data_IF_982790001025
#
_entry.id   IF_982790001025
#
_cell.length_a   1.000
_cell.length_b   1.000
_cell.length_c   1.000
_cell.angle_alpha   90.00
_cell.angle_beta   90.00
_cell.angle_gamma   90.00
#
_symmetry.space_group_name_H-M   'P 1'
#
loop_
_entity.id
_entity.type
_entity.pdbx_description
1 polymer ?
#
# COMPACT_ATOMS: atom_id res chain seq x y z
N UNK A 1 -38.06 -24.69 25.76
CA UNK A 1 -38.53 -24.20 27.23
C UNK A 1 -38.26 -22.68 26.37
N UNK A 2 -39.05 -21.74 26.29
CA UNK A 2 -38.98 -20.59 25.56
C UNK A 2 -38.73 -19.62 26.68
N UNK A 3 -37.57 -18.66 26.17
CA UNK A 3 -37.78 -17.25 27.58
C UNK A 3 -37.77 -16.28 25.93
N UNK A 4 -38.72 -15.68 26.38
CA UNK A 4 -39.38 -13.99 25.55
C UNK A 4 -39.02 -12.88 26.74
N UNK A 5 -38.23 -11.92 26.40
CA UNK A 5 -37.61 -11.03 26.28
C UNK A 5 -38.89 -10.22 25.78
N UNK A 6 -39.15 -9.24 26.82
CA UNK A 6 -40.44 -8.24 26.58
C UNK A 6 -39.59 -6.63 26.72
N UNK A 7 -39.83 -6.03 25.25
CA UNK A 7 -38.67 -4.56 25.59
C UNK A 7 -40.07 -3.80 26.27
N UNK A 8 -39.74 -2.85 27.00
CA UNK A 8 -40.22 -1.81 27.30
C UNK A 8 -40.29 -0.72 26.49
N UNK A 9 -40.89 0.03 25.76
CA UNK A 9 -41.26 1.13 25.07
C UNK A 9 -41.21 2.62 26.40
N UNK A 10 -40.73 3.76 26.23
CA UNK A 10 -40.89 4.61 26.86
C UNK A 10 -41.45 5.78 25.96
N UNK A 11 -42.74 6.22 25.95
CA UNK A 11 -42.75 7.29 25.22
C UNK A 11 -43.04 8.21 25.60
N UNK A 12 -42.17 9.51 25.41
CA UNK A 12 -42.00 10.86 25.72
C UNK A 12 -42.48 11.79 24.53
N UNK A 13 -43.52 12.17 25.29
CA UNK A 13 -44.70 13.06 24.18
C UNK A 13 -44.11 14.80 24.35
N UNK A 14 -44.16 15.12 23.04
CA UNK A 14 -43.85 16.37 23.09
C UNK A 14 -44.48 16.90 22.58
N UNK A 15 -45.51 18.38 23.85
CA UNK A 15 -46.17 19.24 23.56
C UNK A 15 -46.08 20.46 22.55
N UNK A 16 -46.71 20.35 21.61
CA UNK A 16 -46.50 21.51 20.87
C UNK A 16 -46.71 23.03 21.13
N UNK A 17 -46.23 23.81 21.02
CA UNK A 17 -46.06 25.47 20.29
C UNK A 17 -46.25 26.38 19.36
N UNK A 18 -47.46 27.08 19.64
CA UNK A 18 -48.00 27.56 17.98
C UNK A 18 -46.73 28.64 17.47
N UNK A 19 -47.01 29.14 16.55
CA UNK A 19 -46.24 29.83 15.55
C UNK A 19 -46.54 31.59 15.62
N UNK A 20 -45.75 32.42 15.91
CA UNK A 20 -46.25 33.38 15.45
C UNK A 20 -45.15 34.34 14.75
N UNK A 21 -45.86 34.37 13.85
CA UNK A 21 -45.26 35.79 12.56
C UNK A 21 -44.28 36.68 13.22
N UNK A 22 -43.20 36.96 13.66
CA UNK A 22 -42.26 38.20 13.77
C UNK A 22 -41.16 38.29 12.33
N UNK A 23 -41.42 39.62 12.10
CA UNK A 23 -40.57 40.16 10.89
C UNK A 23 -39.25 39.99 11.33
N UNK A 24 -38.66 39.66 9.78
CA UNK A 24 -37.57 39.45 9.56
C UNK A 24 -36.36 40.83 9.53
N UNK A 25 -35.66 41.52 10.57
CA UNK A 25 -35.08 42.53 10.96
C UNK A 25 -33.99 42.26 10.34
N UNK A 26 -33.30 42.75 9.07
CA UNK A 26 -31.88 43.24 7.94
C UNK A 26 -31.04 43.68 10.07
N UNK A 27 -30.06 42.69 9.68
CA UNK A 27 -28.49 43.29 10.67
C UNK A 27 -27.81 42.86 9.43
N UNK A 28 -26.79 44.20 9.39
CA UNK A 28 -25.93 44.29 8.37
C UNK A 28 -24.63 43.47 9.54
N UNK A 29 -24.38 42.47 8.97
CA UNK A 29 -23.04 42.35 9.63
C UNK A 29 -21.92 42.19 8.26
N UNK A 30 -21.32 42.75 8.15
CA UNK A 30 -20.39 42.61 7.32
C UNK A 30 -19.43 41.82 7.94
N UNK A 31 -19.18 40.70 7.35
CA UNK A 31 -17.99 39.70 8.06
C UNK A 31 -16.92 40.55 7.74
N UNK A 32 -15.46 40.66 9.03
CA UNK A 32 -14.91 40.94 8.80
C UNK A 32 -14.01 40.51 8.18
N UNK A 33 -13.20 40.64 6.48
CA UNK A 33 -12.19 39.89 6.13
C UNK A 33 -11.50 39.00 7.02
N UNK A 34 -11.49 37.57 6.73
CA UNK A 34 -10.74 37.13 7.13
C UNK A 34 -9.35 36.80 6.63
N UNK A 35 -8.37 37.57 7.44
CA UNK A 35 -7.06 36.95 6.39
C UNK A 35 -6.45 36.10 6.89
N UNK A 36 -6.83 34.97 5.82
CA UNK A 36 -6.24 33.77 5.96
C UNK A 36 -4.65 33.74 6.30
N UNK A 37 -4.46 33.04 7.37
CA UNK A 37 -3.00 32.84 7.45
C UNK A 37 -2.56 32.45 6.21
N UNK A 38 -1.21 33.37 5.73
CA UNK A 38 -0.49 32.46 4.44
C UNK A 38 -0.21 31.03 5.46
N UNK A 39 -0.23 29.81 4.21
CA UNK A 39 0.39 29.06 4.71
C UNK A 39 2.01 29.05 4.93
N UNK A 40 2.58 28.94 5.92
CA UNK A 40 3.89 28.85 6.09
C UNK A 40 4.73 28.19 4.51
N UNK A 41 5.23 28.46 4.46
CA UNK A 41 6.05 28.64 3.42
C UNK A 41 7.49 27.60 4.01
N UNK A 42 6.69 25.99 4.19
CA UNK A 42 7.77 24.89 4.94
C UNK A 42 8.92 24.71 4.10
N UNK A 43 9.69 25.72 4.23
CA UNK A 43 11.14 24.54 4.22
C UNK A 43 10.72 23.09 4.47
N UNK A 44 10.34 22.41 3.61
CA UNK A 44 11.38 21.08 3.94
C UNK A 44 12.41 20.30 4.19
N UNK A 45 12.58 20.93 5.36
CA UNK A 45 14.04 20.48 5.80
C UNK A 45 13.93 19.35 5.59
N UNK A 46 15.28 18.07 4.97
CA UNK A 46 15.67 17.21 5.21
C UNK A 46 15.70 16.12 6.68
N UNK A 47 14.69 16.45 7.01
CA UNK A 47 14.46 16.36 8.79
C UNK A 47 14.28 14.93 8.87
N UNK A 48 14.25 13.99 8.40
CA UNK A 48 13.49 12.82 9.29
C UNK A 48 14.51 11.75 8.94
N UNK A 49 15.30 11.63 8.07
CA UNK A 49 16.24 10.66 7.73
C UNK A 49 17.54 10.68 8.82
N UNK A 50 17.51 12.13 9.72
CA UNK A 50 18.53 12.27 10.90
C UNK A 50 17.96 11.55 11.84
N UNK A 51 16.59 11.05 11.85
CA UNK A 51 16.16 10.15 13.42
C UNK A 51 16.40 8.61 13.01
N UNK A 52 17.01 8.29 11.56
CA UNK A 52 16.70 6.97 11.37
C UNK A 52 18.82 6.48 11.25
N UNK A 53 19.69 5.76 12.04
CA UNK A 53 20.51 5.68 11.78
C UNK A 53 20.99 4.37 10.62
N UNK A 54 22.31 5.06 10.13
CA UNK A 54 22.77 4.33 8.86
C UNK A 54 23.44 2.93 9.16
N UNK A 55 22.83 1.92 8.65
CA UNK A 55 23.46 0.49 9.00
C UNK A 55 24.19 -0.10 7.78
N UNK A 56 24.05 0.33 7.05
CA UNK A 56 24.80 0.28 5.66
C UNK A 56 26.07 -0.84 5.77
N UNK A 57 27.09 -0.17 6.66
CA UNK A 57 28.43 -0.87 6.74
C UNK A 57 28.01 -2.09 7.67
N UNK A 58 26.85 -2.78 7.96
CA UNK A 58 26.38 -3.92 8.93
C UNK A 58 26.58 -4.76 7.43
N UNK A 59 26.29 -4.64 6.25
CA UNK A 59 25.87 -5.39 5.31
C UNK A 59 26.83 -6.12 4.51
N UNK A 60 28.01 -5.02 4.72
CA UNK A 60 29.19 -5.09 3.60
C UNK A 60 29.04 -3.87 2.59
N UNK A 61 29.81 -4.13 1.59
CA UNK A 61 30.01 -3.20 0.89
C UNK A 61 28.55 -2.71 0.02
N UNK A 62 27.90 -1.52 -0.31
CA UNK A 62 27.14 -1.37 -1.08
C UNK A 62 27.43 -0.27 -2.31
N UNK A 63 26.55 -0.43 -3.32
CA UNK A 63 27.02 0.83 -4.15
C UNK A 63 26.89 2.38 -3.20
N UNK A 64 27.51 3.08 -3.77
CA UNK A 64 27.45 4.77 -2.83
C UNK A 64 26.22 5.24 -3.14
N UNK A 65 25.28 5.31 -4.02
CA UNK A 65 23.88 5.36 -4.17
C UNK A 65 22.34 4.62 -3.93
N UNK A 66 22.82 3.18 -2.91
CA UNK A 66 22.19 2.68 -2.14
C UNK A 66 22.40 2.70 -0.54
N UNK A 67 21.85 3.23 0.44
CA UNK A 67 21.74 3.33 2.01
C UNK A 67 20.78 2.17 2.76
N UNK A 68 21.85 2.21 3.73
CA UNK A 68 20.06 0.69 4.52
C UNK A 68 20.62 1.70 6.17
N UNK A 69 19.22 1.81 6.44
CA UNK A 69 18.77 2.96 7.61
C UNK A 69 17.90 2.07 8.55
N UNK A 70 18.31 1.94 9.61
CA UNK A 70 17.38 1.18 11.10
C UNK A 70 16.81 2.60 11.55
N UNK A 71 15.70 2.30 12.05
CA UNK A 71 14.35 2.90 12.97
C UNK A 71 15.02 3.17 14.51
N UNK A 72 14.50 4.71 14.61
CA UNK A 72 14.54 4.99 16.10
C UNK A 72 13.78 3.90 16.87
N UNK A 73 13.67 3.92 18.08
CA UNK A 73 13.22 2.72 19.06
C UNK A 73 11.76 3.01 18.77
N UNK A 74 10.81 4.09 18.07
CA UNK A 74 9.33 4.30 18.23
C UNK A 74 9.53 5.13 16.54
N UNK A 75 8.44 4.47 16.11
CA UNK A 75 7.49 5.02 15.31
C UNK A 75 5.83 5.33 15.31
N UNK A 76 5.73 6.18 14.79
CA UNK A 76 3.57 6.72 15.40
C UNK A 76 3.79 6.37 16.59
N UNK A 77 4.27 6.84 18.05
CA UNK A 77 4.09 6.31 19.43
C UNK A 77 4.23 4.95 19.42
N UNK A 78 4.42 4.04 18.59
CA UNK A 78 4.71 3.11 18.78
C UNK A 78 6.05 2.35 18.99
N UNK A 79 6.35 1.36 19.64
CA UNK A 79 7.70 0.70 20.15
C UNK A 79 7.85 -0.02 18.47
N UNK A 80 8.99 0.02 17.78
CA UNK A 80 9.19 -0.50 16.22
C UNK A 80 10.32 -1.09 16.37
N UNK A 81 10.40 -1.63 14.72
CA UNK A 81 11.87 -2.21 14.37
C UNK A 81 11.46 -2.40 13.13
N UNK A 82 11.83 -1.41 12.27
CA UNK A 82 11.91 -1.02 11.09
C UNK A 82 12.84 -0.60 10.39
N UNK A 83 13.24 -1.19 9.02
CA UNK A 83 14.43 -0.87 8.43
C UNK A 83 14.28 -0.10 7.02
N UNK A 84 14.71 0.53 6.38
CA UNK A 84 14.77 1.25 4.79
C UNK A 84 15.80 0.89 4.17
N UNK A 85 15.88 0.73 2.70
CA UNK A 85 16.87 0.56 1.64
C UNK A 85 16.26 1.94 0.80
N UNK A 86 17.30 2.85 0.85
CA UNK A 86 17.30 4.13 0.29
C UNK A 86 18.27 4.06 -0.90
N UNK A 87 17.46 4.02 -2.38
CA UNK A 87 17.91 3.86 -3.58
C UNK A 87 18.18 5.34 -4.88
N UNK A 88 19.28 5.94 -4.84
CA UNK A 88 18.97 7.28 -5.90
C UNK A 88 18.96 6.42 -6.90
N UNK A 89 17.55 6.42 -7.44
CA UNK A 89 17.04 6.23 -8.96
C UNK A 89 18.15 6.67 -10.24
N UNK A 90 18.61 7.47 -10.05
CA UNK A 90 19.33 8.42 -11.41
C UNK A 90 20.44 7.10 -11.10
N UNK A 91 21.04 6.63 -10.40
CA UNK A 91 22.12 5.94 -10.44
C UNK A 91 21.73 4.30 -10.06
N UNK A 92 20.59 3.89 -9.09
CA UNK A 92 20.48 2.61 -9.19
C UNK A 92 19.42 2.37 -10.49
N UNK A 93 19.03 0.93 -9.96
CA UNK A 93 18.45 0.10 -11.15
C UNK A 93 17.93 -1.22 -10.56
N UNK A 94 16.17 -1.13 -10.70
CA UNK A 94 15.25 -1.68 -10.04
C UNK A 94 14.27 -2.64 -10.79
N UNK A 95 14.20 -3.74 -10.24
CA UNK A 95 13.68 -5.27 -11.12
C UNK A 95 12.56 -5.89 -9.79
N UNK A 96 11.70 -6.26 -10.77
CA UNK A 96 10.48 -7.51 -10.47
C UNK A 96 11.54 -9.41 -10.79
N UNK A 97 11.23 -10.04 -9.52
CA UNK A 97 11.08 -11.16 -9.96
C UNK A 97 9.68 -11.76 -9.54
N UNK A 98 8.86 -12.32 -10.45
CA UNK A 98 7.35 -12.90 -10.30
C UNK A 98 7.44 -14.17 -10.71
N UNK A 99 6.42 -14.97 -10.50
CA UNK A 99 6.07 -15.77 -11.08
C UNK A 99 4.97 -15.56 -12.33
N UNK A 100 4.76 -16.37 -13.26
CA UNK A 100 4.23 -16.00 -14.75
C UNK A 100 2.82 -16.60 -14.33
N UNK A 101 1.89 -15.25 -13.91
CA UNK A 101 0.27 -15.84 -14.18
C UNK A 101 -0.12 -14.89 -14.68
N UNK A 102 0.12 -14.32 -16.52
CA UNK A 102 -0.35 -13.58 -16.57
C UNK A 102 -1.85 -13.70 -17.61
N UNK A 103 -2.24 -15.19 -17.56
CA UNK A 103 -3.18 -15.52 -17.74
C UNK A 103 -4.12 -15.48 -16.82
N UNK A 104 -3.99 -15.09 -15.52
CA UNK A 104 -5.03 -15.17 -14.22
C UNK A 104 -5.55 -16.63 -14.36
N UNK A 105 -4.82 -17.29 -14.35
CA UNK A 105 -5.73 -18.73 -14.67
C UNK A 105 -4.83 -19.81 -13.56
N UNK A 106 -3.44 -19.11 -13.28
CA UNK A 106 -2.67 -20.05 -12.03
C UNK A 106 -1.70 -21.25 -12.92
N UNK A 107 -0.55 -20.86 -11.92
CA UNK A 107 0.56 -21.52 -12.86
C UNK A 107 0.98 -23.10 -12.18
N UNK A 108 2.21 -23.66 -12.62
CA UNK A 108 2.83 -24.57 -11.79
C UNK A 108 4.30 -23.87 -11.63
N UNK A 109 4.46 -22.29 -11.66
CA UNK A 109 5.90 -21.97 -11.17
C UNK A 109 6.24 -21.84 -9.48
N UNK A 110 6.85 -22.72 -9.24
CA UNK A 110 7.21 -22.57 -7.70
C UNK A 110 7.36 -20.73 -6.78
N UNK A 111 6.79 -20.71 -5.91
CA UNK A 111 7.46 -19.34 -4.91
C UNK A 111 8.78 -19.84 -4.71
N UNK A 112 9.30 -18.58 -4.36
CA UNK A 112 10.77 -18.23 -4.55
C UNK A 112 11.08 -17.38 -2.59
N UNK A 113 11.58 -18.06 -2.17
CA UNK A 113 12.11 -17.20 -0.92
C UNK A 113 13.12 -16.15 -1.05
N UNK A 114 12.80 -14.64 -0.87
CA UNK A 114 14.16 -13.65 -0.94
C UNK A 114 15.59 -14.32 -1.15
N UNK A 115 15.82 -14.85 -0.24
CA UNK A 115 17.07 -15.84 -0.42
C UNK A 115 17.50 -16.58 -1.66
N UNK A 116 16.44 -16.98 -1.94
CA UNK A 116 16.12 -18.23 -3.63
C UNK A 116 16.69 -16.60 -4.83
N UNK A 117 15.82 -15.91 -4.56
CA UNK A 117 15.87 -14.97 -5.48
C UNK A 117 17.14 -14.24 -5.35
N UNK A 118 17.66 -14.09 -4.52
CA UNK A 118 18.86 -13.29 -4.05
C UNK A 118 20.09 -14.31 -4.40
N UNK A 119 20.03 -15.70 -4.34
CA UNK A 119 21.21 -16.39 -5.17
C UNK A 119 21.59 -16.25 -6.29
N UNK A 120 20.27 -16.37 -6.93
CA UNK A 120 19.91 -16.31 -8.63
C UNK A 120 20.61 -14.60 -9.18
N UNK A 121 20.35 -13.41 -8.69
CA UNK A 121 20.78 -12.36 -8.71
C UNK A 121 22.25 -11.55 -8.31
N UNK A 122 22.09 -12.08 -7.21
CA UNK A 122 23.10 -11.29 -6.31
C UNK A 122 22.66 -9.87 -6.36
N UNK A 123 21.27 -9.40 -6.32
CA UNK A 123 20.64 -8.03 -6.12
C UNK A 123 21.32 -7.71 -4.81
N UNK A 124 21.91 -6.40 -4.58
CA UNK A 124 22.31 -6.19 -2.84
C UNK A 124 20.95 -5.93 -2.02
N UNK A 125 19.68 -5.53 -2.67
CA UNK A 125 18.37 -5.45 -1.91
C UNK A 125 17.06 -6.48 -2.93
N UNK A 126 16.84 -7.36 -1.57
CA UNK A 126 15.83 -8.09 -2.32
C UNK A 126 14.87 -7.84 -1.38
N UNK A 127 13.55 -7.30 -1.62
CA UNK A 127 12.45 -7.66 -0.72
C UNK A 127 10.98 -8.29 -0.92
N UNK A 128 10.56 -9.07 -0.24
CA UNK A 128 9.08 -9.58 -0.55
C UNK A 128 8.23 -8.11 -1.54
N UNK A 129 6.75 -8.86 -2.23
CA UNK A 129 5.81 -7.94 -2.89
C UNK A 129 4.51 -8.17 -3.07
N UNK A 130 4.09 -8.32 -3.91
CA UNK A 130 2.82 -8.25 -4.36
C UNK A 130 1.94 -9.71 -3.42
N UNK A 131 0.82 -9.45 -2.86
CA UNK A 131 -0.06 -10.78 -2.74
C UNK A 131 0.06 -12.05 -3.49
N UNK A 132 -0.37 -13.17 -2.92
CA UNK A 132 -0.72 -14.15 -3.73
C UNK A 132 -1.06 -15.55 -2.76
N UNK A 133 -1.53 -16.47 -3.39
CA UNK A 133 -2.14 -17.69 -2.91
C UNK A 133 -1.82 -19.07 -3.44
N UNK A 134 -2.05 -19.76 -3.27
CA UNK A 134 -2.48 -21.15 -3.57
C UNK A 134 -3.76 -22.28 -3.91
N UNK A 135 -3.90 -22.46 -4.98
CA UNK A 135 -4.85 -23.38 -4.82
C UNK A 135 -5.59 -24.48 -5.44
N UNK A 136 -6.09 -25.63 -5.32
CA UNK A 136 -5.67 -26.91 -6.63
C UNK A 136 -4.56 -27.21 -7.16
N UNK A 137 -3.98 -27.00 -6.45
CA UNK A 137 -2.36 -27.64 -6.73
C UNK A 137 -1.36 -26.40 -7.73
N UNK A 138 -2.22 -25.21 -7.76
CA UNK A 138 -1.62 -24.53 -8.85
C UNK A 138 -1.35 -22.87 -7.86
N UNK A 139 -0.25 -22.15 -8.12
CA UNK A 139 0.11 -21.18 -7.50
C UNK A 139 -0.43 -19.64 -8.48
N UNK A 140 -0.78 -18.59 -7.84
CA UNK A 140 -1.81 -17.32 -8.22
C UNK A 140 -0.94 -16.14 -7.71
N UNK A 141 -0.86 -14.93 -8.35
CA UNK A 141 -0.58 -13.62 -7.90
C UNK A 141 -1.79 -12.91 -8.06
N UNK A 142 -1.81 -12.28 -7.05
CA UNK A 142 -3.41 -11.31 -6.52
C UNK A 142 -2.72 -10.12 -7.31
N UNK A 143 -1.58 -9.31 -7.46
CA UNK A 143 -0.69 -8.59 -7.63
C UNK A 143 -0.18 -8.27 -8.84
N UNK A 144 -0.41 -6.92 -9.65
CA UNK A 144 0.56 -6.94 -10.67
C UNK A 144 1.69 -7.09 -10.51
N UNK A 145 2.98 -7.47 -11.97
CA UNK A 145 4.10 -7.42 -11.71
C UNK A 145 4.26 -7.46 -13.14
N UNK A 146 5.36 -6.41 -13.61
CA UNK A 146 5.36 -6.14 -15.19
C UNK A 146 6.97 -6.23 -14.70
N UNK A 147 7.64 -6.46 -15.74
CA UNK A 147 9.33 -6.57 -15.80
C UNK A 147 9.58 -6.35 -17.22
N UNK A 148 10.34 -5.42 -18.19
CA UNK A 148 10.80 -4.86 -19.50
C UNK A 148 10.08 -4.77 -20.19
N UNK A 149 8.60 -4.02 -19.33
CA UNK A 149 7.46 -3.76 -20.04
C UNK A 149 6.65 -5.36 -20.85
N UNK A 150 6.98 -5.75 -19.78
CA UNK A 150 5.94 -7.36 -19.76
C UNK A 150 5.20 -7.53 -19.00
N UNK A 151 4.31 -7.77 -19.03
CA UNK A 151 3.03 -8.19 -17.85
C UNK A 151 2.84 -9.48 -17.51
N UNK A 152 3.68 -9.99 -16.26
CA UNK A 152 4.20 -11.49 -15.88
C UNK A 152 2.70 -11.85 -14.53
N UNK A 153 1.83 -11.08 -13.88
CA UNK A 153 0.61 -11.15 -13.48
C UNK A 153 -0.17 -9.96 -13.12
N UNK A 154 -1.62 -9.76 -13.17
CA UNK A 154 -2.36 -8.70 -12.71
C UNK A 154 -2.41 -8.98 -11.69
N UNK A 155 -2.87 -7.31 -10.74
CA UNK A 155 -3.78 -7.33 -10.17
C UNK A 155 -5.28 -8.06 -9.75
N UNK A 156 -5.39 -8.53 -8.66
CA UNK A 156 -6.71 -9.54 -8.81
C UNK A 156 -8.32 -8.68 -9.13
N UNK A 157 -9.30 -8.97 -10.30
CA UNK A 157 -9.95 -8.22 -10.53
C UNK A 157 -11.73 -8.73 -9.68
N UNK A 158 -11.57 -9.02 -9.00
CA UNK A 158 -12.98 -9.06 -8.46
C UNK A 158 -12.46 -9.82 -6.83
N UNK A 159 -13.85 -9.18 -5.92
CA UNK A 159 -13.31 -9.72 -4.79
C UNK A 159 -14.93 -9.82 -4.16
N UNK A 160 -15.37 -10.70 -3.02
CA UNK A 160 -16.74 -11.06 -2.74
C UNK A 160 -16.25 -11.64 -0.92
N UNK A 161 -17.43 -11.68 -0.45
CA UNK A 161 -17.95 -11.90 1.13
C UNK A 161 -18.53 -13.22 0.89
N UNK A 162 -19.48 -13.16 0.12
CA UNK A 162 -20.90 -14.12 0.58
C UNK A 162 -20.54 -14.87 -0.97
N UNK A 163 -19.59 -15.19 -1.38
CA UNK A 163 -19.12 -15.76 -2.83
C UNK A 163 -20.56 -15.85 -4.08
N UNK A 164 -21.42 -14.78 -3.81
CA UNK A 164 -22.54 -14.05 -4.02
C UNK A 164 -22.41 -13.01 -5.41
N UNK A 165 -22.17 -12.01 -4.35
CA UNK A 165 -22.08 -10.68 -4.69
C UNK A 165 -20.69 -10.32 -5.65
N UNK A 166 -20.32 -10.22 -6.41
CA UNK A 166 -19.42 -9.77 -7.28
C UNK A 166 -18.88 -8.38 -7.03
N UNK A 167 -17.81 -7.92 -6.64
CA UNK A 167 -16.95 -6.30 -6.42
C UNK A 167 -16.38 -6.78 -7.61
N UNK A 168 -15.61 -5.28 -7.86
CA UNK A 168 -14.71 -5.12 -9.18
C UNK A 168 -13.18 -3.79 -8.58
N UNK A 169 -13.10 -4.08 -7.52
CA UNK A 169 -11.80 -2.93 -7.27
C UNK A 169 -10.68 -2.90 -8.38
N UNK A 170 -10.56 -1.33 -7.83
CA UNK A 170 -9.00 -1.25 -8.70
C UNK A 170 -8.18 -0.76 -7.42
N UNK A 171 -6.83 -1.96 -7.81
CA UNK A 171 -5.86 -1.89 -6.87
C UNK A 171 -4.86 -1.35 -7.23
N UNK A 172 -3.94 -0.64 -6.18
CA UNK A 172 -2.83 0.00 -6.39
C UNK A 172 -1.64 -0.75 -7.16
N UNK A 173 -0.76 -0.05 -7.93
CA UNK A 173 0.67 -0.34 -8.43
C UNK A 173 1.46 0.55 -8.16
N UNK A 174 2.80 0.53 -7.67
CA UNK A 174 3.89 1.45 -7.74
C UNK A 174 4.46 1.02 -9.52
N UNK A 175 5.12 2.11 -10.00
CA UNK A 175 5.36 1.88 -11.22
C UNK A 175 6.16 3.01 -12.12
N UNK A 176 7.31 2.56 -12.73
CA UNK A 176 8.21 3.00 -13.62
C UNK A 176 7.87 3.08 -14.97
N UNK A 177 7.69 4.68 -15.53
CA UNK A 177 6.85 4.45 -16.87
C UNK A 177 8.10 4.78 -17.68
N UNK A 178 8.46 4.37 -19.06
CA UNK A 178 9.35 4.19 -20.18
C UNK A 178 9.98 5.59 -19.62
N UNK A 179 9.70 6.14 -19.76
CA UNK A 179 10.72 8.08 -19.80
C UNK A 179 11.40 8.07 -18.48
N UNK A 180 11.35 6.89 -17.42
CA UNK A 180 11.89 7.19 -15.91
C UNK A 180 10.92 7.48 -15.13
N UNK A 181 10.02 8.29 -15.53
CA UNK A 181 9.39 8.74 -14.01
C UNK A 181 8.56 7.80 -13.19
N UNK A 182 8.43 7.67 -12.07
CA UNK A 182 7.93 6.71 -11.08
C UNK A 182 6.59 7.42 -10.83
N UNK A 183 5.48 6.43 -10.24
CA UNK A 183 3.95 7.20 -9.83
C UNK A 183 3.17 5.68 -8.90
N UNK A 184 2.68 6.08 -8.52
CA UNK A 184 1.54 4.95 -7.83
C UNK A 184 -0.23 5.12 -8.17
N UNK A 185 -0.68 4.69 -8.62
CA UNK A 185 -1.86 4.76 -9.47
C UNK A 185 -2.79 3.33 -9.25
N UNK A 186 -3.88 2.99 -9.55
CA UNK A 186 -4.83 2.04 -9.05
C UNK A 186 -5.10 1.61 -10.55
N UNK A 187 -5.21 0.35 -10.87
CA UNK A 187 -5.15 -0.61 -11.90
C UNK A 187 -6.38 -1.44 -12.07
N UNK A 188 -6.60 -2.20 -13.20
CA UNK A 188 -7.74 -2.64 -13.52
C UNK A 188 -7.57 -3.25 -14.60
N UNK A 189 -7.14 -4.59 -14.90
CA UNK A 189 -7.47 -5.90 -16.14
C UNK A 189 -8.54 -6.75 -15.82
N UNK A 190 -9.27 -6.59 -17.34
CA UNK A 190 -10.37 -7.94 -17.08
C UNK A 190 -9.74 -8.73 -18.27
N UNK A 191 -9.95 -9.79 -18.28
CA UNK A 191 -9.44 -10.95 -18.78
C UNK A 191 -10.00 -10.82 -20.28
N UNK A 192 -8.71 -11.00 -21.17
CA UNK A 192 -9.78 -10.13 -22.64
C UNK A 192 -9.79 -9.32 -23.27
N UNK A 193 -10.00 -7.89 -21.82
CA UNK A 193 -9.84 -7.01 -22.34
C UNK A 193 -8.38 -5.94 -22.34
N UNK A 194 -8.86 -4.67 -22.19
CA UNK A 194 -7.63 -3.46 -21.96
C UNK A 194 -7.37 -3.55 -20.72
N UNK A 195 -6.01 -3.15 -20.13
CA UNK A 195 -5.57 -3.07 -18.97
C UNK A 195 -5.17 -1.51 -18.76
N UNK A 196 -6.18 -0.85 -17.64
CA UNK A 196 -5.93 0.60 -17.26
C UNK A 196 -5.20 0.83 -15.88
N UNK A 197 -5.17 1.70 -16.22
CA UNK A 197 -4.78 2.41 -15.03
C UNK A 197 -5.66 3.92 -14.63
N UNK A 198 -5.83 4.54 -13.45
CA UNK A 198 -6.94 5.52 -13.01
C UNK A 198 -5.90 6.51 -12.45
N UNK A 199 -6.33 7.49 -11.69
CA UNK A 199 -5.58 8.89 -10.97
C UNK A 199 -6.58 8.65 -9.81
N UNK A 200 -7.71 7.83 -9.68
CA UNK A 200 -8.76 7.50 -8.54
C UNK A 200 -9.20 7.01 -8.37
N UNK A 201 -9.07 6.08 -6.99
CA UNK A 201 -9.80 4.26 -7.06
C UNK A 201 -11.67 4.16 -7.85
N UNK A 202 -11.85 3.70 -7.96
CA UNK A 202 -13.22 2.59 -8.08
C UNK A 202 -14.16 2.75 -6.84
N UNK A 203 -15.08 3.74 -6.80
CA UNK A 203 -16.34 3.37 -6.15
C UNK A 203 -16.85 2.11 -5.73
N UNK A 204 -16.34 1.28 -5.47
CA UNK A 204 -16.98 -0.22 -4.80
C UNK A 204 -16.84 -0.86 -3.85
N UNK A 205 -16.77 0.25 -2.46
CA UNK A 205 -16.83 -0.36 -1.28
C UNK A 205 -17.95 -1.33 -1.22
N UNK A 206 -17.69 -2.70 -0.28
CA UNK A 206 -18.79 -3.24 -0.08
C UNK A 206 -20.21 -3.18 0.32
N UNK A 207 -21.02 -1.66 0.42
CA UNK A 207 -22.29 -1.22 0.59
C UNK A 207 -22.41 -0.45 -1.19
N UNK A 208 -21.59 -0.80 -1.96
CA UNK A 208 -21.41 0.26 -3.33
C UNK A 208 -22.73 -1.24 -4.14
N UNK A 209 -23.96 -0.74 -4.19
CA UNK A 209 -25.08 -2.16 -5.05
C UNK A 209 -25.21 -0.94 -6.32
N UNK A 210 -25.51 -1.12 -7.57
CA UNK A 210 -24.69 -2.35 -8.14
C UNK A 210 -23.48 -2.42 -8.16
N UNK A 211 -22.44 -3.12 -8.06
CA UNK A 211 -21.13 -3.08 -8.30
C UNK A 211 -20.47 -2.73 -9.73
N UNK A 212 -20.32 -1.71 -10.09
CA UNK A 212 -19.37 -1.31 -11.38
C UNK A 212 -18.23 -1.68 -11.69
N UNK A 213 -18.12 -2.29 -12.89
CA UNK A 213 -17.08 -2.90 -13.20
C UNK A 213 -15.78 -1.86 -14.10
N UNK A 214 -15.14 -1.93 -13.55
CA UNK A 214 -13.70 -0.40 -14.23
C UNK A 214 -13.44 -0.67 -15.66
N UNK A 215 -13.51 0.57 -16.42
CA UNK A 215 -13.35 0.78 -17.97
C UNK A 215 -13.08 1.74 -17.94
N UNK A 216 -12.74 1.94 -19.19
CA UNK A 216 -12.09 3.13 -20.43
C UNK A 216 -12.88 4.29 -19.64
N UNK A 217 -13.80 4.69 -19.37
CA UNK A 217 -15.23 5.35 -18.96
C UNK A 217 -15.21 5.19 -17.07
N UNK A 218 -14.93 4.31 -16.38
CA UNK A 218 -14.88 4.71 -14.95
C UNK A 218 -13.90 3.77 -14.47
N UNK A 219 -13.42 4.01 -13.47
CA UNK A 219 -13.36 5.46 -12.82
C UNK A 219 -12.90 6.47 -14.00
N UNK A 220 -13.12 7.61 -14.10
CA UNK A 220 -12.73 9.13 -14.75
C UNK A 220 -11.54 9.10 -15.11
N UNK A 221 -11.01 9.67 -16.25
CA UNK A 221 -9.41 9.43 -16.20
C UNK A 221 -8.52 8.40 -16.76
N UNK A 222 -9.17 7.35 -17.17
CA UNK A 222 -8.88 6.05 -17.25
C UNK A 222 -7.94 6.34 -18.54
N UNK A 223 -6.64 5.90 -18.48
CA UNK A 223 -5.13 5.51 -19.41
C UNK A 223 -5.23 3.80 -19.47
N UNK A 224 -4.58 3.80 -20.45
CA UNK A 224 -4.58 2.50 -21.30
C UNK A 224 -3.17 2.30 -20.12
N UNK A 225 -2.92 1.23 -19.17
CA UNK A 225 -1.76 0.83 -18.76
C UNK A 225 -0.54 0.98 -19.53
N UNK A 226 0.49 1.53 -19.21
CA UNK A 226 1.91 1.36 -19.99
C UNK A 226 2.94 1.65 -18.75
N UNK A 227 3.78 0.67 -18.45
CA UNK A 227 5.09 0.44 -17.45
C UNK A 227 6.00 0.47 -18.04
N UNK A 228 7.78 0.14 -17.67
CA UNK A 228 8.45 -0.46 -17.69
C UNK A 228 8.34 -1.43 -16.92
N UNK A 229 8.43 -1.11 -15.67
CA UNK A 229 8.37 -2.17 -14.27
C UNK A 229 7.35 -1.32 -13.71
N UNK A 230 6.84 -2.23 -12.97
CA UNK A 230 5.57 -2.50 -12.05
C UNK A 230 5.16 -3.43 -11.20
N UNK A 231 5.07 -3.09 -9.97
CA UNK A 231 4.19 -3.72 -8.99
C UNK A 231 2.67 -3.19 -8.14
N UNK A 232 2.23 -4.40 -8.45
CA UNK A 232 1.22 -4.61 -7.48
C UNK A 232 0.97 -4.56 -5.73
N UNK A 233 0.04 -4.18 -5.40
CA UNK A 233 0.21 -3.94 -3.97
C UNK A 233 -1.30 -3.74 -3.34
N UNK A 234 -1.46 -2.55 -2.29
CA UNK A 234 -2.25 -1.75 -1.56
C UNK A 234 -2.85 -2.14 -0.16
N UNK A 235 -3.38 -1.33 0.37
CA UNK A 235 -3.61 0.55 -0.16
C UNK A 235 -2.88 0.96 -0.59
N UNK A 236 -3.28 1.89 -1.74
CA UNK A 236 -2.10 3.00 -1.79
C UNK A 236 -1.82 3.88 -0.83
N UNK A 237 -1.06 4.11 -0.13
CA UNK A 237 -0.74 4.82 0.63
C UNK A 237 -0.83 6.45 0.55
N UNK A 238 0.33 6.83 -0.29
CA UNK A 238 0.45 8.01 -0.80
C UNK A 238 0.28 8.21 -2.58
N UNK A 239 -0.08 9.72 -2.76
CA UNK A 239 -0.65 9.92 -3.58
C UNK A 239 -0.02 11.80 -3.82
N UNK A 240 0.86 12.19 -4.57
CA UNK A 240 1.11 13.68 -5.16
C UNK A 240 1.75 14.34 -4.18
N UNK A 241 2.40 13.71 -2.64
CA UNK A 241 2.53 13.60 -1.28
C UNK A 241 1.49 14.00 -0.47
N UNK A 242 0.68 13.37 -1.00
CA UNK A 242 -1.02 13.63 0.16
C UNK A 242 -1.12 11.79 0.59
N UNK A 243 -1.51 11.70 2.09
CA UNK A 243 -2.26 10.80 2.03
C UNK A 243 -3.23 9.95 1.91
N UNK A 244 -3.24 9.06 1.60
CA UNK A 244 -4.63 8.71 0.93
C UNK A 244 -5.19 7.60 1.71
N UNK A 245 -4.29 6.24 1.59
CA UNK A 245 -4.35 5.36 2.32
C UNK A 245 -6.18 4.23 2.17
N UNK A 246 -6.30 3.98 1.02
CA UNK A 246 -7.48 4.13 0.17
C UNK A 246 -8.24 2.70 0.56
N UNK A 247 -7.61 2.10 1.61
CA UNK A 247 -8.02 0.63 1.47
C UNK A 247 -9.70 -0.07 1.63
N UNK A 248 -10.53 1.00 1.93
CA UNK A 248 -12.18 0.84 1.77
C UNK A 248 -12.34 0.81 0.19
N UNK A 249 -11.87 1.55 -0.11
CA UNK A 249 -12.39 1.71 -1.85
C UNK A 249 -11.56 0.50 -3.16
N UNK A 250 -10.36 0.37 -2.39
CA UNK A 250 -9.72 -0.90 -2.47
C UNK A 250 -10.57 -2.34 -2.09
N UNK A 251 -11.02 -2.38 -1.38
CA UNK A 251 -11.72 -3.63 -0.84
C UNK A 251 -10.62 -4.15 0.37
N UNK A 252 -10.06 -3.91 0.80
CA UNK A 252 -8.45 -4.35 1.62
C UNK A 252 -9.15 -4.24 3.29
N UNK A 253 -10.49 -3.78 3.30
CA UNK A 253 -11.47 -4.28 4.83
C UNK A 253 -11.68 -5.37 4.70
N UNK A 254 -12.72 -5.90 6.20
CA UNK A 254 -13.35 -6.73 6.08
C UNK A 254 -12.27 -8.20 6.24
N UNK A 255 -13.03 -9.10 5.35
CA UNK A 255 -12.39 -10.48 5.23
C UNK A 255 -10.85 -10.69 4.28
N UNK A 256 -10.21 -9.11 3.99
CA UNK A 256 -9.11 -9.10 3.14
C UNK A 256 -8.31 -9.92 3.44
N UNK A 257 -7.86 -10.17 5.14
CA UNK A 257 -6.99 -11.04 5.72
C UNK A 257 -5.49 -9.38 5.32
N UNK A 258 -5.81 -8.80 5.39
CA UNK A 258 -4.91 -7.85 6.02
C UNK A 258 -4.79 -6.71 6.83
N UNK A 259 -6.30 -6.75 7.39
CA UNK A 259 -5.98 -5.89 8.51
C UNK A 259 -5.25 -4.90 8.38
N UNK A 260 -5.82 -3.54 7.60
CA UNK A 260 -5.09 -2.23 7.69
C UNK A 260 -5.01 -1.62 8.62
N UNK A 261 -5.99 -1.77 10.11
CA UNK A 261 -6.70 -0.67 11.33
C UNK A 261 -5.92 -1.72 12.12
N UNK A 262 -4.91 -2.76 11.91
CA UNK A 262 -4.39 -3.64 13.16
C UNK A 262 -2.92 -3.61 12.81
N UNK A 263 -2.33 -3.63 13.97
CA UNK A 263 -0.61 -3.71 13.99
C UNK A 263 -0.01 -5.33 13.46
N UNK A 264 0.88 -4.95 12.00
CA UNK A 264 1.34 -5.98 11.28
C UNK A 264 2.89 -5.88 11.31
N UNK A 265 3.77 -6.78 10.83
CA UNK A 265 4.99 -6.72 10.44
C UNK A 265 4.70 -5.84 8.38
N UNK A 266 5.00 -4.99 8.59
CA UNK A 266 4.38 -4.26 6.98
C UNK A 266 5.93 -4.21 6.33
N UNK A 267 5.62 -4.49 4.49
CA UNK A 267 6.10 -3.82 3.70
C UNK A 267 5.66 -2.80 2.71
N UNK A 268 6.22 -2.07 2.50
CA UNK A 268 5.71 -1.23 1.17
C UNK A 268 7.64 -0.57 0.62
N UNK A 269 6.77 0.12 -0.28
CA UNK A 269 7.46 0.84 -1.55
C UNK A 269 7.02 2.06 -1.65
N UNK A 270 7.68 3.45 -1.68
CA UNK A 270 7.57 4.70 -2.58
C UNK A 270 8.86 5.20 -2.59
N UNK A 271 8.67 6.89 -3.54
CA UNK A 271 9.26 7.46 -3.90
C UNK A 271 9.42 8.70 -3.15
N UNK A 272 10.68 9.25 -3.76
CA UNK A 272 10.74 10.61 -3.06
C UNK A 272 10.43 11.55 -4.41
N UNK A 273 10.41 13.10 -4.01
CA UNK A 273 10.44 14.03 -5.64
C UNK A 273 11.92 14.31 -5.65
N UNK A 274 12.70 14.10 -5.49
CA UNK A 274 14.15 13.70 -6.00
C UNK A 274 14.42 12.56 -6.27
N UNK A 275 13.78 11.62 -6.96
CA UNK A 275 13.32 10.05 -7.37
C UNK A 275 14.51 9.32 -6.43
N UNK A 276 14.33 9.19 -5.04
CA UNK A 276 14.73 8.64 -4.28
C UNK A 276 13.95 6.94 -3.82
N UNK A 277 14.13 5.74 -4.15
CA UNK A 277 13.47 5.01 -4.54
C UNK A 277 13.68 4.50 -2.68
N UNK A 278 12.36 4.04 -1.74
CA UNK A 278 12.33 4.02 -0.45
C UNK A 278 11.44 2.39 -0.34
N UNK A 279 12.27 1.24 -0.10
CA UNK A 279 11.57 0.52 0.42
C UNK A 279 11.91 0.05 1.79
N UNK A 280 10.67 -0.42 2.78
CA UNK A 280 10.37 -0.32 4.21
C UNK A 280 9.52 -1.53 4.18
N UNK A 281 10.75 -2.17 5.62
CA UNK A 281 9.85 -3.41 6.10
C UNK A 281 9.67 -3.03 7.96
N UNK A 282 8.58 -3.44 8.68
CA UNK A 282 9.24 -3.51 9.88
C UNK A 282 8.78 -4.91 10.18
N UNK A 283 9.55 -5.37 11.68
CA UNK A 283 8.68 -6.26 12.41
C UNK A 283 7.35 -6.05 13.20
N UNK A 284 6.59 -7.07 13.60
CA UNK A 284 5.55 -7.23 14.73
C UNK A 284 5.43 -8.65 15.14
N UNK A 285 3.91 -8.66 15.35
CA UNK A 285 3.64 -10.12 16.03
C UNK A 285 4.55 -10.16 17.46
N UNK A 286 5.09 -9.39 18.00
CA UNK A 286 6.07 -9.48 18.90
C UNK A 286 7.01 -10.36 18.72
N UNK A 287 7.92 -10.50 17.40
CA UNK A 287 9.11 -11.36 17.44
C UNK A 287 10.24 -10.70 18.07
N UNK A 288 10.30 -9.45 18.28
CA UNK A 288 11.16 -8.80 19.27
C UNK A 288 10.00 -7.93 20.35
N UNK A 289 10.49 -8.36 21.64
CA UNK A 289 8.95 -7.81 22.68
C UNK A 289 8.59 -6.78 22.73
N UNK A 290 7.15 -6.15 22.79
CA UNK A 290 6.78 -5.16 22.76
C UNK A 290 6.90 -5.16 21.47
N UNK A 291 7.22 -5.04 20.36
CA UNK A 291 6.96 -4.88 18.94
C UNK A 291 5.68 -5.38 18.54
N UNK A 292 4.82 -4.70 18.36
CA UNK A 292 3.24 -5.72 17.43
C UNK A 292 3.56 -5.31 16.09
N UNK A 293 4.01 -4.19 15.82
CA UNK A 293 4.34 -3.74 14.14
C UNK A 293 2.98 -2.88 14.05
N UNK A 294 2.98 -2.28 12.90
CA UNK A 294 2.31 -1.06 12.22
C UNK A 294 1.20 -1.05 11.57
N UNK A 295 -0.08 -0.40 11.44
CA UNK A 295 -0.89 0.09 11.20
C UNK A 295 -0.73 0.40 9.56
N UNK A 296 -1.49 0.44 8.25
CA UNK A 296 -1.15 0.87 7.18
C UNK A 296 -0.98 2.59 6.95
N UNK A 297 -1.86 3.17 8.57
CA UNK A 297 -2.17 4.36 8.53
C UNK A 297 -0.51 4.95 9.05
N UNK A 298 0.21 4.26 9.90
CA UNK A 298 1.35 4.57 10.52
C UNK A 298 2.53 4.74 9.65
N UNK A 299 2.82 3.28 8.72
CA UNK A 299 3.61 3.14 7.48
C UNK A 299 3.20 4.39 6.58
N UNK A 300 1.94 4.89 6.17
CA UNK A 300 1.83 5.84 5.36
C UNK A 300 2.31 7.49 5.81
N UNK A 301 2.51 7.67 7.52
CA UNK A 301 2.78 8.49 7.73
C UNK A 301 4.21 8.51 7.54
N UNK A 302 5.29 7.16 8.36
CA UNK A 302 6.50 7.15 8.31
C UNK A 302 6.74 7.76 6.59
N UNK A 303 6.64 6.88 5.47
CA UNK A 303 6.90 7.38 4.60
C UNK A 303 6.61 8.36 4.07
N UNK A 304 5.58 9.51 4.14
CA UNK A 304 5.48 11.09 4.17
C UNK A 304 6.85 11.38 4.86
N UNK A 305 6.66 11.15 6.29
CA UNK A 305 7.85 12.01 7.23
C UNK A 305 9.22 11.95 6.51
N UNK A 306 9.18 10.39 5.34
CA UNK A 306 10.78 10.18 4.84
C UNK A 306 10.63 11.01 3.19
N UNK A 307 9.95 11.99 3.15
CA UNK A 307 9.40 12.56 1.66
C UNK A 307 9.16 12.06 0.59
N UNK A 308 8.13 10.77 0.45
CA UNK A 308 7.62 10.00 -0.14
C UNK A 308 6.68 10.81 -0.78
N UNK A 309 6.54 11.33 -2.22
CA UNK A 309 5.28 11.44 -2.80
C UNK A 309 4.57 10.62 -3.87
N UNK A 310 4.39 9.21 -3.76
CA UNK A 310 4.09 8.26 -4.09
C UNK A 310 4.82 6.66 -2.93
N UNK A 311 3.59 6.20 -3.04
CA UNK A 311 3.76 5.23 -1.75
C UNK A 311 2.56 4.04 -1.75
N UNK A 312 3.07 2.63 -2.16
CA UNK A 312 2.02 1.65 -1.71
C UNK A 312 2.43 0.83 -0.66
N UNK A 313 1.28 0.09 -0.44
CA UNK A 313 1.35 -1.18 0.72
C UNK A 313 1.50 -2.11 -0.08
N UNK A 314 3.15 -3.27 0.37
CA UNK A 314 2.78 -4.00 -0.08
C UNK A 314 2.26 -5.62 0.86
N UNK A 315 2.66 -6.80 0.40
CA UNK A 315 1.74 -7.96 1.08
C UNK A 315 3.30 -7.87 2.66
N UNK A 316 2.57 -7.68 3.82
CA UNK A 316 3.13 -7.85 4.87
C UNK A 316 2.99 -9.23 6.29
N UNK A 317 2.89 -9.16 7.02
CA UNK A 317 2.88 -10.18 8.09
C UNK A 317 4.22 -10.96 7.76
N UNK A 318 3.91 -12.53 7.59
CA UNK A 318 4.98 -13.67 7.20
C UNK A 318 5.46 -13.37 5.96
N UNK A 319 5.22 -12.69 5.03
CA UNK A 319 6.14 -12.46 4.25
C UNK A 319 7.00 -11.46 4.61
N UNK A 320 7.04 -10.35 4.87
CA UNK A 320 7.40 -9.25 5.28
C UNK A 320 8.91 -9.75 5.68
N UNK A 321 9.98 -9.48 4.73
CA UNK A 321 11.36 -9.91 4.25
C UNK A 321 11.73 -9.14 3.68
N UNK A 322 13.28 -8.34 4.24
CA UNK A 322 14.06 -7.83 3.01
C UNK A 322 15.13 -8.20 3.58
N UNK A 323 16.38 -8.55 2.37
CA UNK A 323 17.41 -9.12 2.22
C UNK A 323 18.25 -7.62 1.95
N UNK A 324 19.68 -7.48 2.54
CA UNK A 324 20.94 -6.48 1.99
C UNK A 324 22.27 -7.27 1.84
N UNK A 325 22.30 -7.96 0.84
CA UNK A 325 23.53 -8.55 0.77
C UNK A 325 23.51 -9.91 1.22
N UNK A 326 22.21 -10.20 0.37
CA UNK A 326 21.98 -12.06 1.44
C UNK A 326 21.21 -11.90 3.03
N UNK A 327 21.30 -10.81 3.85
CA UNK A 327 21.41 -11.15 5.13
C UNK A 327 19.96 -10.36 5.54
N UNK A 328 18.76 -10.59 6.48
CA UNK A 328 17.96 -10.32 6.58
C UNK A 328 17.86 -9.00 7.58
N UNK A 329 17.16 -8.50 7.26
CA UNK A 329 16.85 -6.83 8.43
C UNK A 329 16.17 -7.06 9.56
N UNK A 330 15.58 -7.47 9.43
CA UNK A 330 14.00 -8.00 10.16
C UNK A 330 14.26 -9.30 11.09
N UNK A 331 13.57 -9.73 12.02
CA UNK A 331 13.39 -11.14 12.06
C UNK A 331 11.82 -11.09 11.58
N UNK A 332 11.85 -12.20 10.93
CA UNK A 332 10.47 -12.59 10.18
C UNK A 332 9.25 -13.36 11.13
N UNK A 333 8.06 -12.90 10.87
CA UNK A 333 7.15 -13.56 12.08
C UNK A 333 6.49 -15.04 11.99
N UNK A 334 7.21 -15.51 10.47
CA UNK A 334 6.98 -16.99 10.03
C UNK A 334 8.12 -17.95 10.98
N UNK A 335 9.11 -17.10 11.38
CA UNK A 335 10.46 -18.10 11.89
C UNK A 335 11.08 -18.62 10.75
N UNK A 336 10.75 -18.23 9.63
CA UNK A 336 11.54 -18.79 8.56
C UNK A 336 10.84 -17.55 7.34
N UNK A 337 11.89 -17.67 6.17
CA UNK A 337 10.98 -16.73 5.09
C UNK A 337 10.24 -17.41 4.07
N UNK A 338 9.49 -16.76 4.27
CA UNK A 338 7.91 -17.41 3.55
C UNK A 338 8.31 -17.01 2.12
N UNK A 339 8.45 -18.38 1.15
CA UNK A 339 8.28 -18.55 -0.02
C UNK A 339 7.35 -17.50 -0.82
N UNK A 340 7.42 -16.35 -1.62
CA UNK A 340 6.74 -15.45 -2.14
C UNK A 340 6.22 -15.62 -3.38
N UNK A 341 5.49 -14.78 -4.18
CA UNK A 341 5.15 -15.19 -5.47
C UNK A 341 5.93 -13.71 -6.25
N UNK A 342 6.19 -13.05 -6.06
CA UNK A 342 6.92 -11.58 -6.52
C UNK A 342 7.90 -11.04 -5.41
N UNK A 343 9.20 -10.53 -5.86
CA UNK A 343 10.16 -9.69 -5.02
C UNK A 343 10.41 -8.54 -5.79
N UNK A 344 10.67 -6.46 -5.07
CA UNK A 344 11.59 -5.86 -5.42
C UNK A 344 12.73 -6.54 -5.33
N UNK A 345 13.69 -6.34 -6.43
CA UNK A 345 15.27 -6.26 -6.48
C UNK A 345 15.86 -4.67 -6.99
N UNK A 346 16.95 -4.17 -6.12
CA UNK A 346 17.09 -3.07 -6.23
C UNK A 346 18.85 -3.29 -6.55
N UNK A 347 20.15 -3.06 -7.29
CA UNK A 347 20.94 -2.58 -7.56
C UNK A 347 21.71 -1.27 -8.26
#
# INVERSE_FOLDING_TARGET
MVVVFISILLLLGFTGCTTTSGEIQDWPWQDPEVEQPEAPEDIVEDATLDRWTDVSADYGTLPEYIKVYKSPDKLEGQKAVAYIAVADMNSAQWDIWSINDSEMSGTKDSFKTPSTVYSEGLWPIVVNAGFFYSSGGLNYSSSLAVRASEVLAYNINYASEDWVTIYYPTRAAFLESEDGGFNACWTYYKSGGKHYMYPAPADNTWEAKPAKTPSSAYPEGAEVFAAKTAIGGGPLLIDDGKIRNTFVEELFNGASGIGPDSCHPRTAVGVTADDKMIVFVCEGRQMTEGVAGLTTADVANVLLDLGCVEAINLDGGGSSCMLVNGKTTIKVSDGSQRAVASTIMIK
#
